data_IF_211038490947
#
_entry.id   IF_211038490947
#
_cell.length_a   1.000
_cell.length_b   1.000
_cell.length_c   1.000
_cell.angle_alpha   90.00
_cell.angle_beta   90.00
_cell.angle_gamma   90.00
#
_symmetry.space_group_name_H-M   'P 1'
#
loop_
_entity.id
_entity.type
_entity.pdbx_description
1 polymer ?
#
# COMPACT_ATOMS: atom_id res chain seq x y z
N UNK A 1 6.60 3.38 -12.10
CA UNK A 1 5.79 4.17 -11.02
C UNK A 1 6.62 5.66 -10.22
N UNK A 2 7.51 5.57 -9.60
CA UNK A 2 8.57 6.06 -8.51
C UNK A 2 9.40 6.82 -9.83
N UNK A 3 9.98 6.50 -10.97
CA UNK A 3 10.32 7.34 -11.79
C UNK A 3 9.48 8.27 -12.79
N UNK A 4 7.61 7.84 -12.67
CA UNK A 4 6.86 8.79 -13.48
C UNK A 4 6.23 10.26 -12.02
N UNK A 5 6.35 9.34 -10.91
CA UNK A 5 5.72 10.66 -9.75
C UNK A 5 7.02 11.66 -9.85
N UNK A 6 8.53 10.76 -9.88
CA UNK A 6 9.99 12.23 -9.96
C UNK A 6 9.57 13.48 -10.99
N UNK A 7 8.99 12.59 -12.03
CA UNK A 7 9.14 13.33 -13.23
C UNK A 7 8.16 14.78 -13.26
N UNK A 8 6.63 14.45 -12.81
CA UNK A 8 6.04 14.81 -12.45
C UNK A 8 6.33 15.84 -11.16
N UNK A 9 6.77 15.64 -10.38
CA UNK A 9 7.46 16.39 -9.43
C UNK A 9 8.49 17.85 -9.66
N UNK A 10 9.86 17.25 -10.44
CA UNK A 10 10.19 17.73 -10.62
C UNK A 10 9.91 18.96 -11.60
N UNK A 11 9.19 18.52 -12.98
CA UNK A 11 8.82 19.44 -13.93
C UNK A 11 7.66 19.90 -13.76
N UNK A 12 6.78 19.81 -12.93
CA UNK A 12 5.43 20.61 -12.63
C UNK A 12 5.12 21.46 -11.24
N UNK A 13 5.27 22.95 -12.09
CA UNK A 13 4.64 23.50 -10.52
C UNK A 13 3.15 23.84 -10.23
N UNK A 14 2.95 22.87 -9.79
CA UNK A 14 1.30 22.36 -9.44
C UNK A 14 1.03 23.10 -7.72
N UNK A 15 0.04 23.70 -7.43
CA UNK A 15 -0.56 23.97 -6.39
C UNK A 15 -1.36 23.47 -5.53
N UNK A 16 -2.53 21.95 -6.34
CA UNK A 16 -3.80 21.67 -6.45
C UNK A 16 -3.44 20.23 -7.29
N UNK A 17 -4.65 19.09 -6.54
CA UNK A 17 -4.29 17.90 -7.23
C UNK A 17 -5.85 17.80 -7.69
N UNK A 18 -6.15 17.39 -9.12
CA UNK A 18 -7.72 17.19 -9.28
C UNK A 18 -7.56 15.61 -9.91
N UNK A 19 -7.38 14.74 -8.37
CA UNK A 19 -8.27 13.36 -8.81
C UNK A 19 -9.45 12.41 -9.53
N UNK A 20 -9.45 11.44 -10.17
CA UNK A 20 -10.08 11.12 -11.20
C UNK A 20 -11.28 10.73 -10.53
N UNK A 21 -11.20 10.16 -9.39
CA UNK A 21 -12.52 8.81 -8.97
C UNK A 21 -12.85 9.97 -7.21
N UNK A 22 -11.79 10.91 -6.38
CA UNK A 22 -12.42 11.65 -5.26
C UNK A 22 -12.68 12.95 -5.16
N UNK A 23 -13.13 13.83 -3.80
CA UNK A 23 -13.62 15.06 -4.02
C UNK A 23 -12.54 15.71 -4.55
N UNK A 24 -12.76 16.72 -5.57
CA UNK A 24 -11.91 17.52 -6.33
C UNK A 24 -12.43 19.24 -6.47
N UNK A 25 -10.82 19.93 -6.32
CA UNK A 25 -9.56 19.77 -5.91
C UNK A 25 -9.04 19.77 -4.82
N UNK A 26 -8.68 18.99 -4.72
CA UNK A 26 -7.77 18.77 -3.33
C UNK A 26 -6.15 20.01 -3.12
N UNK A 27 -6.30 20.62 -1.87
CA UNK A 27 -5.24 21.83 -1.99
C UNK A 27 -4.25 20.90 -1.78
N UNK A 28 -2.81 20.32 -2.81
CA UNK A 28 -2.09 19.51 -1.91
C UNK A 28 -1.16 20.09 -3.18
N UNK A 29 0.24 20.05 -2.80
CA UNK A 29 1.66 19.82 -3.45
C UNK A 29 2.70 19.09 -3.73
N UNK A 30 3.62 19.25 -4.46
CA UNK A 30 4.74 18.63 -4.68
C UNK A 30 4.94 17.77 -3.32
N UNK A 31 5.16 18.06 -1.86
CA UNK A 31 5.93 17.15 -1.10
C UNK A 31 4.46 16.20 -0.63
N UNK A 32 3.33 16.39 -0.78
CA UNK A 32 1.96 15.87 -0.29
C UNK A 32 2.10 14.54 -1.27
N UNK A 33 1.93 14.85 -2.61
CA UNK A 33 2.36 13.62 -3.36
C UNK A 33 3.42 12.78 -3.31
N UNK A 34 4.44 13.16 -2.58
CA UNK A 34 5.71 11.87 -2.37
C UNK A 34 5.48 11.46 -1.61
N UNK A 35 5.00 12.30 -0.20
CA UNK A 35 4.43 11.70 0.81
C UNK A 35 3.53 10.52 0.65
N UNK A 36 2.26 11.10 -0.09
CA UNK A 36 1.55 9.96 -0.15
C UNK A 36 2.09 9.14 -1.00
N UNK A 37 3.10 8.52 -1.90
CA UNK A 37 3.83 7.33 -2.18
C UNK A 37 5.23 7.07 -1.76
N UNK A 38 5.51 7.67 -0.57
CA UNK A 38 6.50 6.52 0.53
C UNK A 38 6.59 5.45 0.59
N UNK A 39 5.36 4.95 0.24
CA UNK A 39 4.97 3.09 0.56
C UNK A 39 5.64 2.62 -0.82
N UNK A 40 6.04 2.98 -1.80
CA UNK A 40 6.90 2.64 -2.77
C UNK A 40 8.51 2.48 -2.15
N UNK A 41 8.87 2.92 -1.45
CA UNK A 41 10.02 3.33 -1.21
C UNK A 41 10.74 1.36 -0.24
N UNK A 42 9.69 0.76 0.80
CA UNK A 42 9.65 -0.40 1.03
C UNK A 42 9.11 -1.36 0.09
N UNK A 43 8.22 -1.26 -0.88
CA UNK A 43 7.53 -2.37 -1.64
C UNK A 43 9.00 -2.01 -2.86
N UNK A 44 9.38 -1.22 -3.01
CA UNK A 44 11.05 -1.52 -4.21
C UNK A 44 12.42 -1.85 -3.42
N UNK A 45 12.06 -1.66 -2.08
CA UNK A 45 13.22 -2.30 -0.94
C UNK A 45 13.83 -3.37 -1.54
N UNK A 46 13.35 -4.21 -1.91
CA UNK A 46 14.03 -6.00 -2.07
C UNK A 46 14.92 -5.76 -3.62
N UNK A 47 14.73 -4.68 -4.33
CA UNK A 47 14.69 -4.94 -6.16
C UNK A 47 15.41 -3.58 -6.56
N UNK A 48 15.84 -2.87 -5.79
CA UNK A 48 16.56 -1.92 -6.24
C UNK A 48 17.67 -1.20 -5.29
N UNK A 49 17.99 -1.96 -4.15
CA UNK A 49 19.02 -1.70 -3.39
C UNK A 49 20.11 -2.39 -3.70
N UNK A 50 21.43 -2.91 -4.94
CA UNK A 50 22.38 -3.56 -4.81
C UNK A 50 23.53 -1.85 -4.04
N UNK A 51 23.30 -1.40 -2.77
CA UNK A 51 24.43 -1.16 -2.34
C UNK A 51 24.17 -1.64 -0.67
N UNK A 52 25.37 -1.96 -0.53
CA UNK A 52 25.05 -2.00 0.65
C UNK A 52 25.47 -1.28 1.81
N UNK A 53 24.42 -0.91 2.28
CA UNK A 53 24.48 -0.08 3.74
C UNK A 53 24.36 -0.77 4.62
N UNK A 54 24.96 -0.34 5.49
CA UNK A 54 25.00 -1.27 7.38
C UNK A 54 23.85 -1.13 8.03
N UNK A 55 22.50 -0.70 7.39
CA UNK A 55 21.53 -0.98 7.99
C UNK A 55 20.64 -2.20 8.25
N UNK A 56 21.48 -3.51 6.89
CA UNK A 56 21.72 -4.68 7.59
C UNK A 56 21.83 -5.31 8.64
N UNK A 57 22.42 -4.48 9.94
CA UNK A 57 22.72 -4.68 11.37
C UNK A 57 21.90 -5.01 12.42
N UNK A 58 20.87 -3.54 11.94
CA UNK A 58 19.99 -3.28 12.99
C UNK A 58 18.14 -4.48 12.30
N UNK A 59 18.48 -4.87 11.31
CA UNK A 59 17.43 -5.47 10.91
C UNK A 59 17.17 -7.18 11.63
N UNK A 60 17.88 -7.51 12.42
CA UNK A 60 17.73 -9.15 12.72
C UNK A 60 17.14 -9.06 14.08
N UNK A 61 16.99 -8.23 14.84
CA UNK A 61 16.16 -8.07 16.35
C UNK A 61 14.67 -7.82 16.59
N UNK A 62 14.42 -7.13 14.85
CA UNK A 62 13.20 -6.61 14.54
C UNK A 62 12.01 -7.82 13.64
N UNK A 63 12.27 -8.93 14.53
CA UNK A 63 11.29 -10.43 14.20
C UNK A 63 9.93 -9.99 13.52
N UNK A 64 9.73 -10.36 12.54
CA UNK A 64 8.42 -10.63 12.34
C UNK A 64 6.72 -10.45 12.60
N UNK A 65 6.97 -9.19 11.98
CA UNK A 65 5.23 -8.42 11.85
C UNK A 65 4.53 -9.57 10.84
N UNK A 66 4.13 -10.45 11.36
CA UNK A 66 3.20 -11.10 10.32
C UNK A 66 1.88 -9.65 10.29
N UNK A 67 1.59 -9.30 9.26
CA UNK A 67 1.00 -8.25 8.44
C UNK A 67 -0.76 -8.22 9.64
N UNK A 68 -0.61 -7.78 10.86
CA UNK A 68 -1.38 -7.39 11.74
C UNK A 68 -2.42 -6.57 10.97
N UNK A 69 -3.41 -7.28 10.45
CA UNK A 69 -4.89 -6.54 10.01
C UNK A 69 -6.10 -6.69 11.27
N UNK A 70 -6.33 -4.85 11.62
CA UNK A 70 -7.33 -5.15 12.99
C UNK A 70 -9.05 -5.69 12.29
N UNK A 71 -8.99 -6.52 12.76
CA UNK A 71 -10.70 -7.21 12.54
C UNK A 71 -11.78 -6.78 12.40
N UNK A 72 -11.90 -5.06 12.35
CA UNK A 72 -12.53 -4.45 12.36
C UNK A 72 -12.57 -3.85 10.88
N UNK A 73 -11.34 -3.42 9.98
CA UNK A 73 -11.40 -3.24 8.50
C UNK A 73 -11.31 -4.71 8.31
N UNK A 74 -11.48 -6.09 8.25
CA UNK A 74 -11.45 -7.23 7.68
C UNK A 74 -13.36 -7.21 7.57
N UNK A 75 -14.03 -6.78 7.52
CA UNK A 75 -15.21 -6.71 8.19
C UNK A 75 -15.73 -6.99 6.94
N UNK A 76 -15.46 -6.23 5.40
CA UNK A 76 -15.71 -5.77 4.80
C UNK A 76 -15.97 -6.80 3.38
N UNK A 77 -14.35 -6.91 3.35
CA UNK A 77 -13.87 -8.76 2.64
C UNK A 77 -14.64 -10.02 3.14
N UNK A 78 -14.82 -10.28 4.83
CA UNK A 78 -15.52 -11.29 5.58
C UNK A 78 -16.63 -11.31 4.84
N UNK A 79 -17.43 -10.53 4.76
CA UNK A 79 -18.97 -10.14 4.10
C UNK A 79 -18.89 -10.36 2.92
N UNK A 80 -18.25 -10.25 2.06
CA UNK A 80 -17.76 -10.66 0.69
C UNK A 80 -17.35 -12.22 0.22
N UNK A 81 -17.19 -12.79 1.10
CA UNK A 81 -16.71 -14.31 1.26
C UNK A 81 -17.73 -15.01 1.56
N UNK A 82 -18.77 -14.62 2.46
CA UNK A 82 -19.96 -14.94 3.06
C UNK A 82 -20.87 -15.04 1.92
N UNK A 83 -20.79 -13.71 1.26
CA UNK A 83 -21.61 -14.04 0.23
C UNK A 83 -21.90 -14.51 -1.26
N UNK A 84 -20.57 -14.97 -1.72
CA UNK A 84 -20.21 -15.45 -2.42
C UNK A 84 -20.37 -16.88 -1.93
N UNK A 85 -19.88 -17.65 -0.94
CA UNK A 85 -20.21 -19.33 -0.58
C UNK A 85 -21.94 -19.16 -0.68
N UNK A 86 -22.56 -18.09 -0.24
CA UNK A 86 -24.14 -18.03 -0.14
C UNK A 86 -24.97 -18.22 -1.54
N UNK A 87 -24.12 -17.28 -2.07
CA UNK A 87 -24.92 -17.61 -3.64
C UNK A 87 -24.48 -18.65 -4.49
N UNK A 88 -23.49 -19.29 -4.26
CA UNK A 88 -23.01 -20.45 -4.66
C UNK A 88 -21.91 -20.22 -5.62
N UNK A 89 -21.34 -19.43 -5.98
CA UNK A 89 -20.60 -19.20 -6.67
C UNK A 89 -19.20 -19.17 -6.28
N UNK A 90 -18.80 -19.94 -4.99
CA UNK A 90 -17.43 -20.19 -4.27
C UNK A 90 -17.64 -21.33 -3.48
N UNK A 91 -17.03 -22.41 -3.86
CA UNK A 91 -17.40 -23.54 -2.05
C UNK A 91 -16.36 -22.98 -0.94
N UNK A 92 -16.80 -23.17 0.11
CA UNK A 92 -16.73 -22.98 1.42
C UNK A 92 -15.32 -23.76 1.77
N UNK A 93 -14.13 -22.22 1.06
CA UNK A 93 -12.29 -22.96 1.94
C UNK A 93 -12.39 -23.28 3.63
N UNK A 94 -12.02 -24.45 3.96
CA UNK A 94 -11.88 -25.17 4.78
C UNK A 94 -10.56 -24.33 5.59
N UNK A 95 -10.14 -23.10 5.61
CA UNK A 95 -9.25 -22.24 6.45
C UNK A 95 -9.45 -21.80 8.07
N UNK A 96 -9.53 -22.74 8.72
CA UNK A 96 -9.62 -22.84 9.95
C UNK A 96 -9.09 -24.27 10.55
N UNK A 97 -8.18 -24.50 10.41
CA UNK A 97 -7.41 -25.65 11.72
C UNK A 97 -7.57 -25.09 13.07
N UNK A 98 -8.16 -25.51 14.12
CA UNK A 98 -8.13 -25.59 15.40
C UNK A 98 -7.48 -24.67 16.40
#
# INVERSE_FOLDING_TARGET
VRDWIDRIVRDWQFKRIIPAHFAAPVNVGRSDLLAAFAFLDDLLGERYVTRPSLSLLFTSLMGRAASYFPPDDMKTLSSLDGFLVSVGAVKKTVSGRK
#
